data_IF_812944324987
#
_entry.id   IF_812944324987
#
_cell.length_a   1.000
_cell.length_b   1.000
_cell.length_c   1.000
_cell.angle_alpha   90.00
_cell.angle_beta   90.00
_cell.angle_gamma   90.00
#
_symmetry.space_group_name_H-M   'P 1'
#
loop_
_entity.id
_entity.type
_entity.pdbx_description
1 polymer ?
#
# COMPACT_ATOMS: atom_id res chain seq x y z
N UNK A 1 21.74 3.37 20.18
CA UNK A 1 22.45 2.72 18.99
C UNK A 1 20.69 1.68 19.05
N UNK A 2 19.34 2.23 18.37
CA UNK A 2 18.53 1.68 18.42
C UNK A 2 18.53 -0.04 17.08
N UNK A 3 18.02 -0.98 18.05
CA UNK A 3 18.57 -2.14 17.48
C UNK A 3 17.24 -2.18 16.32
N UNK A 4 17.96 -2.10 14.83
CA UNK A 4 16.84 -1.98 14.13
C UNK A 4 16.41 -3.50 13.79
N UNK A 5 14.58 -3.38 14.38
CA UNK A 5 14.23 -4.45 14.35
C UNK A 5 13.93 -5.06 13.15
N UNK A 6 14.99 -6.47 12.44
CA UNK A 6 14.95 -7.05 11.78
C UNK A 6 13.76 -7.38 10.77
N UNK A 7 12.22 -7.75 11.41
CA UNK A 7 10.82 -7.81 10.85
C UNK A 7 10.49 -6.24 10.32
N UNK A 8 10.78 -5.42 11.02
CA UNK A 8 10.73 -3.85 10.59
C UNK A 8 11.59 -3.31 9.20
N UNK A 9 12.43 -3.69 9.57
CA UNK A 9 13.89 -3.45 8.00
C UNK A 9 13.07 -4.71 7.03
N UNK A 10 12.75 -5.81 6.93
CA UNK A 10 12.34 -6.60 5.68
C UNK A 10 10.68 -5.88 5.35
N UNK A 11 10.45 -5.59 6.25
CA UNK A 11 8.60 -4.47 5.96
C UNK A 11 9.26 -3.76 5.11
N UNK A 12 9.81 -2.89 5.58
CA UNK A 12 10.08 -1.38 4.77
C UNK A 12 10.69 -1.91 3.65
N UNK A 13 11.69 -2.28 3.07
CA UNK A 13 11.99 -3.13 1.91
C UNK A 13 11.05 -3.73 0.64
N UNK A 14 10.13 -4.52 1.07
CA UNK A 14 8.78 -4.95 0.82
C UNK A 14 8.47 -3.56 0.21
N UNK A 15 7.86 -2.95 1.26
CA UNK A 15 7.10 -1.61 0.93
C UNK A 15 7.67 -0.44 -0.13
N UNK A 16 9.22 -0.74 0.03
CA UNK A 16 10.01 -0.17 -1.44
C UNK A 16 9.59 -0.49 -2.51
N UNK A 17 9.79 -2.06 -2.61
CA UNK A 17 9.67 -2.60 -3.90
C UNK A 17 8.60 -2.61 -4.13
N UNK A 18 7.14 -2.62 -3.54
CA UNK A 18 5.53 -2.84 -4.22
C UNK A 18 5.14 -1.20 -4.10
N UNK A 19 5.95 -0.21 -3.71
CA UNK A 19 6.07 1.03 -4.37
C UNK A 19 6.64 1.04 -5.59
N UNK A 20 7.96 0.91 -6.24
CA UNK A 20 8.53 0.96 -7.57
C UNK A 20 7.72 -0.11 -8.31
N UNK A 21 7.35 -1.57 -7.70
CA UNK A 21 6.09 -2.28 -9.16
C UNK A 21 4.89 -0.70 -9.34
N UNK A 22 4.55 -0.51 -8.78
CA UNK A 22 3.67 0.90 -9.01
C UNK A 22 3.66 2.19 -9.59
N UNK A 23 5.09 2.27 -9.41
CA UNK A 23 5.24 3.54 -10.50
C UNK A 23 5.83 2.74 -11.83
N UNK A 24 6.60 1.80 -11.48
CA UNK A 24 6.56 1.16 -13.08
C UNK A 24 5.56 0.46 -13.42
N UNK A 25 4.21 0.87 -13.50
CA UNK A 25 2.84 0.71 -13.80
C UNK A 25 1.91 2.01 -13.83
N UNK A 26 2.65 3.21 -13.91
CA UNK A 26 2.24 4.33 -14.80
C UNK A 26 2.47 4.65 -15.58
N UNK A 27 3.28 4.72 -16.10
CA UNK A 27 3.74 5.05 -17.44
C UNK A 27 3.00 4.29 -18.60
N UNK A 28 2.52 2.97 -18.48
CA UNK A 28 2.03 1.92 -18.72
C UNK A 28 0.57 2.34 -19.18
N UNK A 29 -0.39 3.43 -18.20
CA UNK A 29 -1.61 3.92 -18.46
C UNK A 29 -1.65 4.97 -19.05
N UNK A 30 -0.02 6.16 -18.98
CA UNK A 30 -0.21 7.55 -19.74
C UNK A 30 0.71 7.36 -21.10
N UNK A 31 1.31 6.21 -21.25
CA UNK A 31 1.54 6.11 -22.47
C UNK A 31 1.61 5.38 -23.74
N UNK A 32 0.72 4.28 -23.21
CA UNK A 32 0.21 3.66 -24.64
C UNK A 32 -1.47 3.02 -24.24
N UNK A 33 -1.83 3.37 -25.39
CA UNK A 33 -3.56 2.72 -25.84
C UNK A 33 -3.52 1.49 -26.13
N UNK A 34 -2.69 0.38 -25.78
CA UNK A 34 -2.52 -0.55 -26.26
C UNK A 34 -3.09 -1.75 -25.00
N UNK A 35 -3.98 -2.42 -25.28
CA UNK A 35 -4.34 -3.68 -24.46
C UNK A 35 -3.62 -4.16 -24.28
N UNK A 36 -2.10 -4.66 -24.64
CA UNK A 36 -0.82 -4.85 -24.07
C UNK A 36 -0.64 -4.62 -22.55
N UNK A 37 -0.61 -2.99 -22.77
CA UNK A 37 0.29 -1.83 -22.04
C UNK A 37 -0.63 -2.33 -20.25
N UNK A 38 -2.11 -2.11 -21.31
CA UNK A 38 -2.71 -2.12 -19.82
C UNK A 38 -3.32 -3.43 -19.32
N UNK A 39 -2.91 -4.61 -19.71
CA UNK A 39 -2.74 -5.31 -19.13
C UNK A 39 -1.64 -5.84 -18.27
N UNK A 40 -0.61 -5.97 -18.80
CA UNK A 40 0.81 -5.82 -17.90
C UNK A 40 0.60 -4.40 -16.47
N UNK A 41 -0.07 -3.36 -16.43
CA UNK A 41 -0.44 -2.71 -15.52
C UNK A 41 -0.96 -2.89 -14.78
N UNK A 42 -2.24 -3.97 -15.02
CA UNK A 42 -3.07 -4.67 -14.42
C UNK A 42 -2.64 -5.70 -13.55
N UNK A 43 -1.69 -6.79 -13.93
CA UNK A 43 -1.01 -7.57 -13.75
C UNK A 43 0.02 -7.26 -12.48
N UNK A 44 1.11 -5.85 -13.11
CA UNK A 44 1.80 -5.65 -11.81
C UNK A 44 0.75 -5.15 -10.40
N UNK A 45 -0.03 -4.70 -10.49
CA UNK A 45 -0.63 -3.86 -9.52
C UNK A 45 -1.51 -4.79 -8.76
N UNK A 46 -1.80 -6.40 -9.64
CA UNK A 46 -2.30 -7.18 -8.69
C UNK A 46 -1.25 -7.72 -8.07
N UNK A 47 -0.07 -8.12 -8.17
CA UNK A 47 1.16 -8.78 -7.50
C UNK A 47 1.58 -7.59 -6.18
N UNK A 48 1.29 -6.57 -6.60
CA UNK A 48 2.31 -5.14 -5.70
C UNK A 48 0.84 -5.48 -4.34
N UNK A 49 -0.39 -5.39 -5.11
CA UNK A 49 -1.41 -5.88 -3.81
C UNK A 49 -1.58 -6.97 -3.09
N UNK A 50 -0.98 -8.43 -4.18
CA UNK A 50 -1.31 -9.74 -3.02
C UNK A 50 0.22 -9.57 -1.83
N UNK A 51 1.22 -8.88 -2.34
CA UNK A 51 2.83 -8.75 -1.55
C UNK A 51 2.24 -7.64 -0.66
N UNK A 52 0.95 -6.33 -0.89
CA UNK A 52 1.06 -6.06 0.15
C UNK A 52 0.01 -6.44 1.24
N UNK A 53 -0.83 -7.04 0.67
CA UNK A 53 -2.34 -8.01 1.66
C UNK A 53 -1.24 -9.15 2.58
N UNK A 54 -0.17 -9.76 1.78
CA UNK A 54 0.37 -10.42 2.90
C UNK A 54 1.20 -10.17 3.82
N UNK A 55 1.84 -8.94 3.31
CA UNK A 55 3.01 -7.83 4.48
C UNK A 55 1.40 -7.62 5.25
N UNK A 56 0.47 -6.85 5.04
CA UNK A 56 -0.23 -6.46 6.57
C UNK A 56 -0.49 -7.62 7.09
N UNK A 57 -0.94 -8.23 6.78
CA UNK A 57 -1.05 -9.70 8.05
C UNK A 57 -0.04 -10.96 8.68
N UNK A 58 0.81 -10.56 7.96
CA UNK A 58 2.39 -11.21 8.20
C UNK A 58 2.87 -10.59 9.21
N UNK A 59 2.85 -9.30 9.27
CA UNK A 59 3.92 -8.56 9.79
C UNK A 59 2.76 -7.09 10.86
N UNK A 60 2.32 -6.58 9.84
CA UNK A 60 1.27 -5.28 9.75
C UNK A 60 0.29 -5.11 11.52
N UNK A 61 -0.28 -6.33 10.74
CA UNK A 61 -1.38 -7.07 12.49
C UNK A 61 -1.11 -7.58 13.00
N UNK A 62 0.08 -8.42 13.53
CA UNK A 62 0.89 -8.61 14.85
C UNK A 62 1.52 -7.50 15.41
N UNK A 63 2.05 -6.80 14.63
CA UNK A 63 2.86 -5.47 15.22
C UNK A 63 2.03 -4.89 16.16
N UNK A 64 0.85 -4.26 15.19
CA UNK A 64 -0.23 -3.38 15.32
C UNK A 64 -1.00 -4.00 16.96
N UNK A 65 -0.98 -5.49 17.01
CA UNK A 65 -1.96 -6.50 18.41
C UNK A 65 -0.82 -6.12 19.33
N UNK A 66 0.47 -6.39 19.22
CA UNK A 66 1.43 -6.19 20.55
C UNK A 66 1.16 -5.08 20.94
N UNK A 67 1.60 -3.84 20.20
CA UNK A 67 1.82 -2.22 20.58
C UNK A 67 0.48 -1.45 20.94
N UNK A 68 -1.00 -2.70 20.70
CA UNK A 68 -1.80 -1.79 20.99
C UNK A 68 -2.67 -1.58 22.34
N UNK A 69 -1.78 -2.31 23.56
CA UNK A 69 -1.39 -1.83 25.14
C UNK A 69 -0.78 -0.72 25.17
N UNK A 70 0.41 -0.49 24.50
CA UNK A 70 1.01 0.81 24.91
C UNK A 70 0.74 2.01 24.13
N UNK A 71 0.06 1.79 23.34
CA UNK A 71 -0.79 3.15 22.22
C UNK A 71 -1.10 4.40 23.42
N UNK A 72 -1.72 3.99 24.71
CA UNK A 72 -1.93 4.61 25.80
C UNK A 72 -0.70 5.26 26.65
N UNK A 73 0.40 4.86 26.48
CA UNK A 73 1.71 5.19 27.39
C UNK A 73 2.49 6.08 26.39
N UNK A 74 2.23 6.13 25.10
CA UNK A 74 2.73 6.95 24.23
C UNK A 74 2.29 8.32 24.20
N UNK A 75 3.06 9.22 23.30
CA UNK A 75 2.75 10.23 23.04
C UNK A 75 1.54 10.68 22.63
N UNK A 76 0.83 11.68 22.57
CA UNK A 76 -0.73 11.41 21.83
C UNK A 76 -0.02 11.62 20.15
N UNK A 77 0.50 12.60 19.84
CA UNK A 77 1.65 12.53 18.43
C UNK A 77 2.05 11.25 17.67
N UNK A 78 2.24 10.54 18.59
CA UNK A 78 2.95 9.15 18.52
C UNK A 78 1.85 8.21 18.04
N UNK A 79 0.76 8.40 19.26
CA UNK A 79 -0.68 7.59 18.79
C UNK A 79 -1.38 8.12 17.65
N UNK A 80 -1.53 9.44 17.02
CA UNK A 80 -1.75 10.14 15.84
C UNK A 80 -1.44 9.40 14.66
N UNK A 81 0.01 9.25 14.65
CA UNK A 81 0.86 8.86 13.94
C UNK A 81 0.50 7.39 13.33
N UNK A 82 0.93 6.57 14.34
CA UNK A 82 0.10 4.94 14.41
C UNK A 82 -1.06 5.13 13.73
N UNK A 83 -2.41 5.09 14.18
CA UNK A 83 -3.63 5.25 14.23
C UNK A 83 -3.76 5.61 12.87
N UNK A 84 -3.45 6.85 12.63
CA UNK A 84 -3.17 7.46 11.25
C UNK A 84 -2.91 6.61 9.61
N UNK A 85 -1.38 5.88 10.13
CA UNK A 85 -0.99 4.81 9.11
C UNK A 85 -1.68 3.79 9.06
N UNK A 86 -2.44 2.98 10.42
CA UNK A 86 -3.49 1.94 10.05
C UNK A 86 -4.90 2.32 9.05
N UNK A 87 -5.36 3.63 9.35
CA UNK A 87 -6.72 3.95 8.55
C UNK A 87 -6.15 4.02 7.03
N UNK A 88 -4.85 5.03 6.78
CA UNK A 88 -4.65 4.66 5.56
C UNK A 88 -4.35 3.78 4.94
N UNK A 89 -3.49 3.31 5.18
CA UNK A 89 -2.75 1.45 5.24
C UNK A 89 -4.05 0.65 4.31
N UNK A 90 -5.18 0.46 5.50
CA UNK A 90 -6.18 -0.21 5.17
C UNK A 90 -7.24 0.54 4.45
N UNK A 91 -7.56 1.61 4.29
CA UNK A 91 -8.04 2.40 3.42
C UNK A 91 -7.56 2.07 2.01
N UNK A 92 -6.03 2.48 1.59
CA UNK A 92 -5.67 1.94 0.40
C UNK A 92 -5.60 0.63 -0.12
N UNK A 93 -5.74 -0.50 0.66
CA UNK A 93 -5.81 -1.80 0.30
C UNK A 93 -7.29 -2.39 -0.17
N UNK A 94 -8.37 -1.73 0.79
CA UNK A 94 -9.33 -1.83 0.34
C UNK A 94 -10.29 -1.18 -0.99
N UNK A 95 -9.47 0.55 -1.27
CA UNK A 95 -9.72 0.55 -2.18
C UNK A 95 -8.99 0.18 -3.52
N UNK A 96 -7.85 -0.76 -3.25
CA UNK A 96 -7.16 -1.14 -4.42
C UNK A 96 -7.64 -2.49 -4.69
N UNK A 97 -8.19 -2.81 -3.41
CA UNK A 97 -9.01 -4.85 -3.97
C UNK A 97 -10.47 -4.62 -4.48
N UNK A 98 -10.72 -3.22 -4.54
CA UNK A 98 -12.15 -3.18 -5.24
C UNK A 98 -11.82 -2.76 -6.89
N UNK A 99 -10.94 -1.94 -6.82
CA UNK A 99 -10.09 -1.55 -8.23
C UNK A 99 -9.98 -3.04 -8.91
N UNK A 100 -9.34 -3.82 -8.29
CA UNK A 100 -8.75 -5.04 -9.11
C UNK A 100 -9.65 -5.87 -9.16
N UNK A 101 -10.82 -6.14 -8.41
CA UNK A 101 -11.94 -6.79 -8.43
C UNK A 101 -12.70 -6.46 -9.87
N UNK A 102 -12.87 -5.24 -9.33
CA UNK A 102 -13.78 -4.35 -10.41
C UNK A 102 -13.22 -4.41 -11.94
N UNK A 103 -11.95 -4.47 -11.94
CA UNK A 103 -11.29 -4.50 -13.19
C UNK A 103 -11.20 -5.98 -13.70
N UNK A 104 -10.86 -6.75 -13.16
CA UNK A 104 -11.03 -8.41 -13.07
C UNK A 104 -12.66 -8.81 -13.52
N UNK A 105 -13.63 -8.70 -13.02
CA UNK A 105 -15.09 -9.17 -12.71
C UNK A 105 -15.29 -8.35 -14.31
N UNK A 106 -15.06 -7.09 -15.41
CA UNK A 106 -15.54 -6.78 -16.29
C UNK A 106 -14.80 -7.35 -17.88
N UNK A 107 -14.23 -8.44 -17.43
CA UNK A 107 -13.01 -8.59 -18.12
C UNK A 107 -11.86 -7.56 -18.73
N UNK A 108 -10.67 -7.70 -18.82
CA UNK A 108 -9.40 -6.69 -18.44
C UNK A 108 -9.94 -6.02 -20.16
N UNK A 109 -10.35 -4.83 -20.13
CA UNK A 109 -10.73 -4.06 -21.14
C UNK A 109 -10.54 -2.69 -21.14
N UNK A 110 -10.20 -2.25 -22.06
CA UNK A 110 -9.39 -0.88 -22.32
C UNK A 110 -10.54 0.15 -21.58
N UNK A 111 -11.91 -0.23 -22.11
CA UNK A 111 -13.13 0.57 -21.19
C UNK A 111 -13.10 0.49 -19.83
N UNK A 112 -12.74 -0.67 -19.28
CA UNK A 112 -12.93 -0.69 -18.02
C UNK A 112 -11.90 0.15 -17.05
N UNK A 113 -10.48 -0.16 -17.89
CA UNK A 113 -9.22 0.55 -16.96
C UNK A 113 -9.84 2.04 -16.98
N UNK A 114 -10.19 2.78 -17.94
CA UNK A 114 -10.41 3.98 -18.25
C UNK A 114 -11.29 4.73 -17.19
N UNK A 115 -12.56 3.87 -17.36
CA UNK A 115 -13.63 4.30 -15.81
C UNK A 115 -13.03 4.25 -14.48
N UNK A 116 -11.99 3.32 -14.25
CA UNK A 116 -11.46 3.06 -12.90
C UNK A 116 -9.83 4.12 -13.02
N UNK A 117 -9.84 4.64 -13.54
CA UNK A 117 -8.70 5.61 -13.85
C UNK A 117 -8.82 7.23 -12.73
N UNK A 118 -9.94 7.35 -12.56
CA UNK A 118 -10.42 8.47 -11.90
C UNK A 118 -9.78 7.81 -10.68
N UNK A 119 -10.47 6.54 -9.97
CA UNK A 119 -10.28 6.12 -8.77
C UNK A 119 -8.32 5.68 -8.25
N UNK A 120 -7.75 5.43 -9.12
CA UNK A 120 -6.39 4.68 -9.36
C UNK A 120 -5.72 5.78 -8.32
N UNK A 121 -5.38 7.02 -9.16
CA UNK A 121 -4.93 8.08 -8.70
C UNK A 121 -5.06 8.50 -7.10
N UNK A 122 -6.47 8.79 -6.48
CA UNK A 122 -6.54 8.83 -5.12
C UNK A 122 -6.05 7.52 -4.51
N UNK A 123 -6.16 6.17 -5.01
CA UNK A 123 -6.13 5.48 -3.90
C UNK A 123 -4.26 5.35 -4.11
N UNK A 124 -3.67 5.22 -5.08
CA UNK A 124 -2.18 5.95 -5.10
C UNK A 124 -1.36 6.65 -4.23
N UNK A 125 -1.95 8.15 -4.41
CA UNK A 125 -1.63 8.54 -3.00
C UNK A 125 -2.27 8.54 -2.02
N UNK A 126 -3.03 8.07 -1.80
CA UNK A 126 -3.38 7.32 0.00
C UNK A 126 -1.99 6.72 0.18
N UNK A 127 -1.71 5.28 -0.60
CA UNK A 127 -1.12 4.69 -0.32
C UNK A 127 0.38 5.35 0.35
N UNK A 128 0.65 5.89 -1.29
CA UNK A 128 2.21 6.74 -0.89
C UNK A 128 2.18 7.76 0.68
N UNK A 129 1.15 8.51 1.15
CA UNK A 129 1.31 8.86 2.14
C UNK A 129 0.95 8.03 3.16
N UNK A 130 0.57 6.91 3.32
CA UNK A 130 0.61 5.95 4.34
C UNK A 130 2.11 5.10 4.39
N UNK A 131 2.90 4.88 3.53
CA UNK A 131 4.04 4.65 3.06
C UNK A 131 5.06 6.04 3.78
N UNK A 132 4.85 6.72 3.81
CA UNK A 132 5.71 7.61 3.95
C UNK A 132 5.10 7.81 5.55
N UNK A 133 4.21 7.67 6.19
CA UNK A 133 4.00 7.63 7.56
C UNK A 133 4.47 6.48 8.35
N UNK A 134 4.19 4.92 7.86
CA UNK A 134 4.64 4.08 8.23
C UNK A 134 6.18 3.67 8.35
N UNK A 135 7.36 5.03 7.38
CA UNK A 135 8.83 5.20 7.90
C UNK A 135 9.10 5.73 8.53
N UNK A 136 7.98 7.01 9.10
CA UNK A 136 8.52 8.00 10.08
C UNK A 136 8.09 6.79 11.15
N UNK A 137 7.39 6.28 11.48
CA UNK A 137 6.70 5.56 12.53
C UNK A 137 8.14 4.38 12.95
N UNK A 138 8.73 3.89 11.38
CA UNK A 138 9.82 3.03 11.96
C UNK A 138 10.96 3.76 12.25
N UNK A 139 11.25 4.90 11.95
CA UNK A 139 12.57 5.11 12.00
C UNK A 139 12.57 6.22 13.06
N UNK A 140 11.45 6.38 13.95
CA UNK A 140 10.88 7.06 15.14
C UNK A 140 11.12 6.02 16.40
N UNK A 141 10.70 4.41 16.24
CA UNK A 141 10.88 4.00 17.13
C UNK A 141 10.01 3.84 17.92
N UNK A 142 8.44 4.48 16.96
CA UNK A 142 6.86 4.44 17.90
C UNK A 142 6.65 2.93 18.46
N UNK A 143 6.79 1.92 17.26
CA UNK A 143 6.12 0.46 17.41
C UNK A 143 7.41 -0.54 18.03
#
# INVERSE_FOLDING_TARGET
MVALDPVGNVSLILQVVILFLLILGLPMIRGANTKKSLMRHGYLTVVALVLHTILIFAVMVPSFAKGFGELGEISILDSFNVWSHAVLGTTAEVLGIILIVSWLAKKPSTMGCAKLKKWMLPTFVIWVISLVNGTLIHILGML
#
